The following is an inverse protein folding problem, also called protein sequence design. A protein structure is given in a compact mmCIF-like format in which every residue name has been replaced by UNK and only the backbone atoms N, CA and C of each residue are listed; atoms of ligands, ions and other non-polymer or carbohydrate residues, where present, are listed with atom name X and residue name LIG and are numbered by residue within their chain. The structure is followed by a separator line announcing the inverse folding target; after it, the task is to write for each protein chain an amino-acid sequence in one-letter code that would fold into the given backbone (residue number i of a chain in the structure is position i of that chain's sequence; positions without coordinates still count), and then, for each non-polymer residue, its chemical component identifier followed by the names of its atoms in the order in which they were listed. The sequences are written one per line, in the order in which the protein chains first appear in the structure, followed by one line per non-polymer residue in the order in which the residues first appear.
data_IF_695677314084
#
_entry.id   IF_695677314084
#
_cell.length_a   1.000
_cell.length_b   1.000
_cell.length_c   1.000
_cell.angle_alpha   90.00
_cell.angle_beta   90.00
_cell.angle_gamma   90.00
#
_symmetry.space_group_name_H-M   'P 1'
#
loop_
_entity.id
_entity.type
_entity.pdbx_description
1 polymer ?
#
# COMPACT_ATOMS: atom_id res chain seq x y z
N UNK A 1 33.98 6.75 -9.20
CA UNK A 1 33.52 5.67 -10.05
C UNK A 1 32.84 4.50 -8.65
N UNK A 2 33.67 4.26 -7.27
CA UNK A 2 33.03 3.53 -6.46
C UNK A 2 31.49 4.36 -5.40
N UNK A 3 32.22 5.08 -5.33
CA UNK A 3 31.03 6.37 -4.71
C UNK A 3 29.77 6.33 -5.35
N UNK A 4 29.93 6.73 -7.04
CA UNK A 4 28.32 6.74 -7.56
C UNK A 4 28.37 5.24 -7.76
N UNK A 5 28.23 4.09 -7.82
CA UNK A 5 27.56 2.88 -7.90
C UNK A 5 27.23 2.93 -6.36
N UNK A 6 27.58 2.89 -4.96
CA UNK A 6 27.30 3.19 -3.99
C UNK A 6 25.92 4.15 -4.34
N UNK A 7 25.81 5.62 -4.28
CA UNK A 7 24.52 6.31 -3.92
C UNK A 7 23.61 5.42 -5.72
N UNK A 8 23.79 4.80 -6.47
CA UNK A 8 22.99 4.39 -7.41
C UNK A 8 22.65 3.18 -6.81
N UNK A 9 23.12 2.08 -6.02
CA UNK A 9 22.36 1.06 -5.41
C UNK A 9 21.51 1.50 -4.55
N UNK A 10 21.84 2.54 -3.12
CA UNK A 10 21.06 3.27 -2.14
C UNK A 10 19.67 3.95 -3.12
N UNK A 11 20.36 4.12 -4.08
CA UNK A 11 18.61 5.45 -4.99
C UNK A 11 17.97 4.25 -5.43
N UNK A 12 18.29 2.72 -6.04
CA UNK A 12 18.14 1.91 -6.51
C UNK A 12 17.09 0.97 -5.25
N UNK A 13 17.73 1.05 -3.98
CA UNK A 13 16.93 0.32 -2.78
C UNK A 13 15.71 1.28 -2.38
N UNK A 14 16.09 2.25 -2.34
CA UNK A 14 15.03 3.60 -2.17
C UNK A 14 13.57 3.40 -2.93
N UNK A 15 13.96 3.11 -4.38
CA UNK A 15 12.85 2.94 -4.92
C UNK A 15 12.36 1.55 -5.07
N UNK A 16 13.21 0.78 -4.75
CA UNK A 16 12.92 -0.79 -4.24
C UNK A 16 11.68 -0.97 -3.25
N UNK A 17 12.02 0.28 -2.11
CA UNK A 17 11.03 0.15 -0.62
C UNK A 17 9.77 0.69 -1.31
N UNK A 18 9.53 1.75 -2.34
CA UNK A 18 8.06 2.14 -2.58
C UNK A 18 7.48 0.76 -3.42
N UNK A 19 8.15 -0.04 -4.29
CA UNK A 19 7.89 -1.22 -4.95
C UNK A 19 7.24 -2.50 -3.69
N UNK A 20 8.18 -2.44 -3.28
CA UNK A 20 8.16 -3.33 -1.80
C UNK A 20 6.97 -3.28 -1.07
N UNK A 21 6.67 -2.21 -0.72
CA UNK A 21 5.41 -1.35 0.18
C UNK A 21 3.99 -1.95 -0.94
N UNK A 22 4.09 -1.81 -2.10
CA UNK A 22 2.85 -2.39 -3.16
C UNK A 22 2.95 -3.49 -3.03
N UNK A 23 4.11 -4.08 -3.16
CA UNK A 23 3.96 -5.63 -3.44
C UNK A 23 4.12 -6.56 -2.38
N UNK A 24 4.54 -5.98 -1.07
CA UNK A 24 4.43 -6.81 0.11
C UNK A 24 2.35 -6.97 0.42
N UNK A 25 1.88 -5.76 -0.17
CA UNK A 25 0.17 -6.08 -0.09
C UNK A 25 -0.27 -6.84 -0.86
N UNK A 26 -0.01 -7.01 -2.11
CA UNK A 26 -0.39 -7.61 -3.06
C UNK A 26 -0.02 -9.34 -2.45
N UNK A 27 0.94 -9.57 -2.23
CA UNK A 27 1.84 -10.77 -2.05
C UNK A 27 1.10 -11.00 -0.67
N UNK A 28 0.38 -10.15 0.22
CA UNK A 28 -0.49 -10.52 1.22
C UNK A 28 -1.41 -11.22 0.90
N UNK A 29 -2.38 -9.87 0.23
CA UNK A 29 -3.68 -10.61 -0.34
C UNK A 29 -4.04 -11.90 -1.21
N UNK A 30 -2.96 -11.83 -1.76
CA UNK A 30 -2.93 -13.23 -3.07
C UNK A 30 -2.38 -14.24 -1.72
N UNK A 31 -1.77 -14.56 -0.99
CA UNK A 31 -1.01 -15.59 -0.26
C UNK A 31 -2.05 -16.01 0.51
N UNK A 32 -3.07 -15.36 0.98
CA UNK A 32 -4.13 -15.54 2.12
C UNK A 32 -5.68 -15.76 1.29
N UNK A 33 -6.48 -14.50 0.50
CA UNK A 33 -6.96 -14.83 -0.25
C UNK A 33 -7.28 -15.59 -1.95
N UNK A 34 -6.11 -16.15 -1.97
CA UNK A 34 -5.85 -16.50 -3.71
C UNK A 34 -6.61 -15.63 -4.63
N UNK A 35 -7.03 -14.71 -4.21
CA UNK A 35 -7.41 -14.05 -5.44
C UNK A 35 -6.53 -12.82 -5.86
N UNK A 36 -6.54 -12.81 -7.18
CA UNK A 36 -5.54 -12.19 -7.92
C UNK A 36 -6.46 -10.82 -8.55
N UNK A 37 -5.75 -9.71 -7.45
CA UNK A 37 -6.69 -8.68 -7.87
C UNK A 37 -5.61 -7.57 -8.31
N UNK A 38 -6.45 -7.78 -9.11
CA UNK A 38 -5.60 -6.40 -10.74
C UNK A 38 -6.44 -4.99 -10.10
N UNK A 39 -7.38 -4.72 -8.95
CA UNK A 39 -7.70 -3.13 -8.79
C UNK A 39 -6.82 -2.81 -7.11
N UNK A 40 -5.37 -3.63 -7.08
CA UNK A 40 -4.53 -3.07 -5.98
C UNK A 40 -3.71 -1.86 -6.70
N UNK A 41 -3.39 -2.31 -7.89
CA UNK A 41 -2.55 -0.60 -8.49
C UNK A 41 -3.89 0.37 -8.26
N UNK A 42 -4.87 0.52 -8.49
CA UNK A 42 -6.01 1.17 -8.15
C UNK A 42 -6.01 2.59 -6.69
N UNK A 43 -6.17 0.98 -5.59
CA UNK A 43 -5.69 1.68 -4.57
C UNK A 43 -4.46 2.18 -4.23
N UNK A 44 -3.42 2.01 -4.87
CA UNK A 44 -2.25 2.66 -4.88
C UNK A 44 -2.49 4.55 -5.54
N UNK A 45 -2.37 4.18 -6.82
CA UNK A 45 -2.95 5.55 -7.44
C UNK A 45 -4.31 6.71 -6.79
N UNK A 46 -5.22 5.72 -6.14
CA UNK A 46 -6.12 6.52 -5.19
C UNK A 46 -5.61 7.21 -3.74
N UNK A 47 -4.63 6.61 -3.56
CA UNK A 47 -3.57 7.17 -2.20
C UNK A 47 -3.20 8.26 -2.60
N UNK A 48 -1.96 7.83 -3.71
CA UNK A 48 -1.16 9.58 -4.12
C UNK A 48 -2.12 10.60 -4.72
N UNK A 49 -3.37 10.24 -5.31
CA UNK A 49 -4.39 11.84 -5.38
C UNK A 49 -4.78 12.31 -4.10
N UNK A 50 -5.34 11.28 -3.27
CA UNK A 50 -5.59 11.63 -1.66
C UNK A 50 -5.04 12.85 -1.06
N UNK A 51 -3.17 12.29 -1.42
CA UNK A 51 -2.46 12.75 -0.61
C UNK A 51 -1.87 14.00 -1.27
N UNK A 52 -2.06 14.10 -2.96
CA UNK A 52 -1.95 15.76 -3.14
C UNK A 52 -3.28 16.46 -2.88
N UNK A 53 -4.80 16.28 -2.68
CA UNK A 53 -5.56 16.82 -2.21
C UNK A 53 -5.69 16.88 -0.81
N UNK A 54 -5.04 16.22 0.29
CA UNK A 54 -4.72 16.33 1.68
C UNK A 54 -3.31 17.41 2.25
N UNK A 55 -2.45 17.30 1.20
CA UNK A 55 -0.89 18.00 1.19
C UNK A 55 -1.55 19.36 0.66
N UNK A 56 -2.66 20.04 -0.03
CA UNK A 56 -3.03 20.44 -0.76
C UNK A 56 -3.83 21.63 0.33
N UNK A 57 -4.84 20.89 0.65
CA UNK A 57 -5.67 21.68 1.52
C UNK A 57 -5.40 21.93 2.90
N UNK A 58 -3.95 21.63 3.05
CA UNK A 58 -3.85 22.11 4.31
C UNK A 58 -1.97 23.49 3.97
N UNK A 59 -2.23 23.47 3.07
CA UNK A 59 -1.34 24.78 2.50
C UNK A 59 -0.08 24.49 2.02
N UNK A 60 0.53 23.30 1.57
CA UNK A 60 1.51 22.58 1.20
C UNK A 60 2.85 22.56 1.77
N UNK A 61 2.70 22.19 2.72
CA UNK A 61 3.46 22.23 3.98
C UNK A 61 4.17 20.85 4.54
N UNK A 62 4.64 20.48 5.26
CA UNK A 62 5.46 19.24 5.99
C UNK A 62 4.60 18.82 6.77
N UNK A 63 3.86 19.56 7.47
CA UNK A 63 2.61 18.92 7.93
C UNK A 63 1.42 18.03 7.47
N UNK A 64 1.00 18.80 6.17
CA UNK A 64 -0.25 18.35 5.16
C UNK A 64 0.85 17.28 4.93
N UNK A 65 2.41 16.81 4.16
CA UNK A 65 2.44 15.79 4.11
C UNK A 65 2.50 14.61 4.91
N UNK A 66 3.01 14.73 6.25
CA UNK A 66 2.27 13.78 7.64
C UNK A 66 1.47 13.00 7.62
N UNK A 67 0.19 14.36 7.38
CA UNK A 67 -0.97 14.11 7.50
C UNK A 67 -1.34 12.83 6.74
N UNK A 68 -1.01 13.45 5.63
CA UNK A 68 -1.65 12.59 4.21
C UNK A 68 -0.93 10.94 4.04
N UNK A 69 0.08 10.83 4.93
CA UNK A 69 0.81 9.65 5.24
C UNK A 69 0.24 9.09 6.26
N UNK A 70 -0.77 9.26 7.05
CA UNK A 70 -1.12 9.20 7.45
C UNK A 70 -2.98 8.49 7.29
N UNK A 71 -3.65 9.51 6.69
CA UNK A 71 -4.35 9.27 6.57
C UNK A 71 -4.94 8.67 5.09
N UNK A 72 -4.22 9.09 3.86
CA UNK A 72 -4.36 8.51 2.65
C UNK A 72 -4.24 6.69 2.66
N UNK A 73 -3.72 6.38 3.54
CA UNK A 73 -3.37 4.75 3.58
C UNK A 73 -4.73 4.49 4.33
N UNK A 74 -5.12 4.90 5.21
CA UNK A 74 -6.25 4.66 6.31
C UNK A 74 -7.59 4.94 5.43
N UNK A 75 -7.66 5.87 4.40
CA UNK A 75 -8.78 6.06 3.64
C UNK A 75 -8.68 4.42 2.79
N UNK A 76 -7.90 4.45 2.25
CA UNK A 76 -7.51 3.27 1.27
C UNK A 76 -8.07 2.23 1.48
N UNK A 77 -7.25 1.83 2.93
CA UNK A 77 -7.52 0.73 4.05
C UNK A 77 -9.01 0.29 4.22
N UNK A 78 -9.83 1.51 4.65
CA UNK A 78 -11.25 1.54 4.49
C UNK A 78 -12.09 0.93 3.54
N UNK A 79 -11.55 1.77 2.18
CA UNK A 79 -12.30 1.61 1.04
C UNK A 79 -11.98 -0.27 0.60
N UNK A 80 -10.71 -0.83 0.64
CA UNK A 80 -10.56 -2.21 0.49
C UNK A 80 -11.24 -2.73 1.33
N UNK A 81 -11.69 -2.42 2.69
CA UNK A 81 -12.45 -2.72 3.92
C UNK A 81 -14.18 -3.01 3.45
N UNK A 82 -14.47 -2.28 2.37
CA UNK A 82 -15.70 -2.05 1.74
C UNK A 82 -15.40 -2.71 0.52
N UNK A 83 -14.89 -2.84 -0.10
CA UNK A 83 -14.46 -3.59 -1.09
C UNK A 83 -14.55 -5.32 -1.26
N UNK A 84 -13.69 -5.77 -0.07
CA UNK A 84 -13.22 -6.99 0.56
C UNK A 84 -15.41 -7.59 0.85
N UNK A 85 -15.98 -6.72 1.67
CA UNK A 85 -16.56 -7.14 2.35
C UNK A 85 -18.09 -7.47 1.38
N UNK A 86 -18.30 -6.32 0.79
CA UNK A 86 -19.90 -6.14 -0.34
C UNK A 86 -19.62 -6.74 -1.54
N UNK A 87 -18.12 -7.01 -1.68
CA UNK A 87 -17.99 -7.21 -3.46
C UNK A 87 -17.52 -8.56 -3.50
N UNK A 88 -16.08 -8.37 -2.60
CA UNK A 88 -15.36 -9.55 -3.03
C UNK A 88 -15.79 -10.98 -2.34
N UNK A 89 -16.17 -11.20 -1.39
CA UNK A 89 -16.39 -12.10 -0.54
C UNK A 89 -17.99 -12.47 -1.00
N UNK A 90 -18.84 -11.45 -1.61
CA UNK A 90 -19.75 -12.49 -1.82
C UNK A 90 -19.71 -13.53 -3.00
N UNK A 91 -18.30 -12.69 -4.27
CA UNK A 91 -17.98 -13.77 -5.38
C UNK A 91 -16.50 -14.77 -4.47
N UNK A 92 -16.29 -14.70 -3.79
CA UNK A 92 -15.50 -15.38 -3.25
C UNK A 92 -15.37 -17.16 -3.48
N UNK A 93 -16.70 -17.57 -3.31
CA UNK A 93 -17.34 -18.93 -3.91
C UNK A 93 -17.15 -19.10 -5.33
N UNK A 94 -17.48 -18.46 -5.71
CA UNK A 94 -17.08 -18.55 -7.73
C UNK A 94 -16.04 -18.67 -7.96
N UNK A 95 -15.76 -19.19 -9.25
CA UNK A 95 -14.73 -19.54 -10.21
C UNK A 95 -14.12 -18.29 -10.38
N UNK A 96 -12.70 -18.65 -10.24
CA UNK A 96 -11.48 -17.56 -9.93
C UNK A 96 -12.04 -16.46 -11.22
N UNK A 97 -12.44 -16.82 -12.54
CA UNK A 97 -12.66 -15.91 -14.04
C UNK A 97 -13.23 -14.55 -12.86
N UNK A 98 -14.44 -14.83 -12.62
CA UNK A 98 -15.98 -13.71 -11.84
C UNK A 98 -14.85 -12.75 -11.08
N UNK A 99 -13.79 -13.55 -10.36
CA UNK A 99 -13.10 -12.34 -9.73
C UNK A 99 -11.89 -11.48 -10.18
N UNK A 100 -11.50 -12.01 -11.46
CA UNK A 100 -10.56 -11.34 -12.27
C UNK A 100 -11.50 -9.62 -12.95
N UNK A 101 -12.70 -10.62 -13.58
CA UNK A 101 -13.90 -9.27 -13.88
C UNK A 101 -14.16 -8.54 -13.14
N UNK A 102 -14.26 -8.56 -12.28
CA UNK A 102 -14.71 -7.65 -10.86
C UNK A 102 -13.51 -6.60 -10.33
N UNK A 103 -12.90 -7.29 -10.15
CA UNK A 103 -11.26 -6.42 -9.90
C UNK A 103 -11.15 -5.39 -10.82
N UNK A 104 -10.77 -6.06 -12.45
CA UNK A 104 -11.08 -5.19 -13.28
C UNK A 104 -11.97 -4.26 -13.44
N UNK A 105 -12.92 -4.74 -13.65
CA UNK A 105 -13.80 -3.63 -13.08
C UNK A 105 -14.12 -2.72 -12.59
N UNK A 106 -13.29 -3.10 -11.10
CA UNK A 106 -13.13 -1.76 -10.26
C UNK A 106 -12.19 -1.02 -10.87
N UNK A 107 -10.88 -1.57 -11.25
CA UNK A 107 -9.84 -1.39 -11.42
C UNK A 107 -10.19 0.21 -12.51
N UNK A 108 -11.28 -0.14 -13.34
CA UNK A 108 -12.01 0.77 -14.46
C UNK A 108 -12.51 1.60 -13.70
N UNK A 109 -13.06 1.49 -13.20
CA UNK A 109 -14.32 2.47 -11.90
C UNK A 109 -13.43 3.26 -11.36
N UNK A 110 -12.54 2.83 -10.76
CA UNK A 110 -11.62 3.54 -9.77
C UNK A 110 -10.73 5.28 -10.56
N UNK A 111 -10.27 4.36 -11.55
CA UNK A 111 -9.57 5.01 -12.92
C UNK A 111 -9.95 5.94 -13.26
N UNK A 112 -12.05 5.94 -13.01
CA UNK A 112 -12.82 7.20 -13.75
C UNK A 112 -12.98 7.86 -12.93
N UNK A 113 -13.13 7.33 -11.80
CA UNK A 113 -13.59 8.28 -10.17
C UNK A 113 -12.18 8.96 -10.21
N UNK A 114 -11.15 8.41 -10.25
CA UNK A 114 -9.98 9.63 -10.21
C UNK A 114 -10.23 10.42 -11.59
N UNK A 115 -10.47 10.22 -12.68
CA UNK A 115 -10.82 11.70 -13.70
C UNK A 115 -11.26 12.26 -13.57
N UNK A 116 -12.25 11.68 -12.54
CA UNK A 116 -13.19 12.82 -12.71
C UNK A 116 -13.38 14.17 -11.71
N UNK A 117 -13.03 13.15 -10.27
CA UNK A 117 -12.27 14.37 -9.42
C UNK A 117 -11.52 15.15 -9.21
N UNK A 118 -10.00 14.60 -9.78
CA UNK A 118 -9.15 15.02 -10.79
C UNK A 118 -8.40 15.69 -11.61
N UNK A 119 -9.20 15.39 -12.31
CA UNK A 119 -9.10 15.83 -13.64
C UNK A 119 -8.12 14.82 -14.54
N UNK A 120 -8.10 14.85 -15.75
CA UNK A 120 -7.01 13.86 -17.00
C UNK A 120 -5.58 14.65 -16.44
N UNK A 121 -5.01 15.28 -15.77
CA UNK A 121 -3.78 16.36 -16.28
C UNK A 121 -3.04 15.05 -14.66
N UNK A 122 -1.61 14.96 -14.83
CA UNK A 122 -0.63 14.79 -13.78
C UNK A 122 -0.34 15.74 -12.76
N UNK A 123 -0.60 14.98 -11.62
CA UNK A 123 -0.83 16.28 -10.62
C UNK A 123 -0.02 15.65 -9.66
N UNK A 124 1.19 16.14 -9.38
CA UNK A 124 2.55 16.32 -8.50
C UNK A 124 2.33 16.99 -7.06
N UNK A 125 2.73 16.30 -6.28
CA UNK A 125 2.93 16.63 -4.96
C UNK A 125 4.53 17.09 -4.51
N UNK A 126 4.53 18.73 -3.96
CA UNK A 126 5.84 18.57 -4.23
C UNK A 126 6.21 18.28 -2.65
N UNK A 127 7.60 17.93 -2.88
CA UNK A 127 8.34 17.50 -1.80
C UNK A 127 8.52 18.49 -0.67
N UNK A 128 8.40 18.00 0.84
CA UNK A 128 7.80 18.70 2.02
C UNK A 128 9.15 19.32 2.29
N UNK A 129 9.33 20.96 2.16
CA UNK A 129 10.50 21.42 2.91
C UNK A 129 11.80 20.94 3.82
N UNK A 130 11.74 20.27 4.19
CA UNK A 130 12.08 19.60 5.40
C UNK A 130 12.85 18.60 4.94
N UNK A 131 12.50 17.52 3.68
CA UNK A 131 13.06 16.46 2.81
C UNK A 131 13.39 16.88 1.56
N UNK A 132 13.84 18.17 1.09
CA UNK A 132 13.98 18.73 0.31
C UNK A 132 15.70 19.19 -0.20
N UNK A 133 16.35 19.14 0.92
CA UNK A 133 17.60 18.74 0.84
C UNK A 133 18.21 17.50 0.41
N UNK A 134 19.51 17.26 0.17
CA UNK A 134 20.75 16.38 0.16
C UNK A 134 21.70 15.90 1.10
N UNK A 135 22.20 15.40 1.63
CA UNK A 135 23.34 15.07 2.36
C UNK A 135 24.30 14.45 1.68
N UNK A 136 25.91 14.77 1.64
CA UNK A 136 26.82 14.18 0.78
C UNK A 136 26.80 12.18 1.69
N UNK A 137 27.05 11.57 0.57
CA UNK A 137 27.63 10.39 1.21
C UNK A 137 28.92 9.89 0.10
N UNK A 138 30.13 10.14 0.74
CA UNK A 138 31.35 10.11 0.05
C UNK A 138 31.55 11.22 -1.30
N UNK A 139 31.23 12.53 -0.66
CA UNK A 139 31.65 13.33 -2.08
C UNK A 139 30.30 13.33 -2.77
N UNK A 140 29.49 12.93 -2.74
CA UNK A 140 28.29 12.43 -3.65
C UNK A 140 27.22 12.86 -3.02
N UNK A 141 25.85 13.93 -3.60
CA UNK A 141 24.64 14.19 -3.23
C UNK A 141 23.98 13.20 -2.97
N UNK A 142 23.01 12.59 -1.89
CA UNK A 142 22.51 11.55 -2.10
C UNK A 142 20.89 12.63 -1.09
N UNK A 143 19.77 12.30 -1.78
CA UNK A 143 18.61 12.96 -1.11
C UNK A 143 17.93 12.31 -0.27
N UNK A 144 17.78 12.82 0.85
CA UNK A 144 17.17 13.14 1.96
C UNK A 144 16.14 12.09 1.68
N UNK A 145 15.07 12.63 0.74
CA UNK A 145 13.96 11.91 0.84
C UNK A 145 14.12 10.29 0.22
N UNK A 146 15.27 10.17 -0.20
CA UNK A 146 15.13 8.76 -0.73
C UNK A 146 15.94 7.67 0.76
N UNK A 147 16.98 8.17 1.77
CA UNK A 147 17.09 8.02 3.46
C UNK A 147 15.67 7.73 3.83
N UNK A 148 14.51 8.47 3.73
CA UNK A 148 13.55 8.39 4.64
C UNK A 148 12.74 6.96 3.85
N UNK A 149 12.50 7.10 2.67
CA UNK A 149 12.09 5.77 1.85
C UNK A 149 12.89 4.75 2.33
N UNK A 150 13.80 4.50 2.49
CA UNK A 150 14.83 3.17 3.27
C UNK A 150 14.45 3.08 4.50
N UNK A 151 14.37 4.15 5.24
CA UNK A 151 13.79 4.00 6.74
C UNK A 151 12.51 3.17 6.94
N UNK A 152 11.97 4.29 6.19
CA UNK A 152 10.00 3.90 6.56
C UNK A 152 9.61 2.57 5.85
N UNK A 153 10.38 2.18 4.31
CA UNK A 153 9.65 0.79 4.05
C UNK A 153 10.88 -0.22 5.18
N UNK A 154 11.97 -0.53 5.61
CA UNK A 154 12.45 -1.27 6.40
C UNK A 154 12.31 -1.39 8.21
N UNK A 155 11.10 -0.50 8.76
CA UNK A 155 10.07 -0.32 9.31
C UNK A 155 8.99 -1.22 8.75
N UNK A 156 8.61 -1.33 7.87
CA UNK A 156 7.41 -1.57 7.35
C UNK A 156 7.65 -2.92 7.15
N UNK A 157 8.88 -3.10 6.62
CA UNK A 157 9.27 -4.86 6.41
C UNK A 157 9.40 -4.99 7.83
N UNK A 158 10.01 -4.81 8.81
CA UNK A 158 10.05 -5.20 9.73
C UNK A 158 8.09 -5.28 10.83
N UNK A 159 7.87 -4.39 10.98
CA UNK A 159 6.18 -4.33 11.18
C UNK A 159 5.75 -5.55 10.93
N UNK A 160 5.77 -5.77 9.20
CA UNK A 160 5.18 -7.02 8.76
C UNK A 160 5.63 -7.86 9.37
N UNK A 161 6.66 -8.71 9.10
CA UNK A 161 7.87 -9.25 10.17
C UNK A 161 7.23 -10.25 10.90
N UNK A 162 7.02 -9.00 12.15
CA UNK A 162 6.57 -8.96 13.34
C UNK A 162 5.04 -9.56 13.17
N UNK A 163 4.33 -8.85 13.34
CA UNK A 163 3.18 -9.17 12.65
C UNK A 163 2.54 -10.30 12.20
N UNK A 164 3.63 -10.78 11.03
CA UNK A 164 3.39 -12.20 10.28
C UNK A 164 3.54 -13.11 11.63
N UNK A 165 4.91 -12.72 11.88
CA UNK A 165 5.24 -14.17 12.80
C UNK A 165 5.52 -14.34 13.91
N UNK A 166 5.16 -13.96 14.85
CA UNK A 166 5.24 -13.04 16.49
C UNK A 166 4.11 -13.52 17.03
N UNK A 167 3.02 -12.36 16.07
CA UNK A 167 1.61 -11.69 16.53
C UNK A 167 0.58 -13.29 16.40
N UNK A 168 -0.69 -13.54 17.37
CA UNK A 168 -1.47 -14.43 17.39
C UNK A 168 -2.37 -14.62 15.15
N UNK A 169 -2.27 -12.69 15.23
CA UNK A 169 -3.18 -12.35 13.72
C UNK A 169 -2.29 -13.31 13.36
N UNK A 170 -1.08 -12.95 13.32
CA UNK A 170 -0.29 -13.79 11.93
C UNK A 170 -0.22 -15.70 11.95
N UNK A 171 -0.22 -15.60 13.58
CA UNK A 171 -0.02 -17.76 13.80
C UNK A 171 -1.68 -18.12 13.08
N UNK A 172 -3.18 -17.34 13.31
CA UNK A 172 -4.07 -17.70 12.95
C UNK A 172 -4.02 -17.18 11.30
N UNK A 173 -4.01 -16.26 10.98
CA UNK A 173 -3.53 -16.05 9.61
C UNK A 173 -3.27 -17.47 8.88
N UNK A 174 -2.21 -17.66 9.05
CA UNK A 174 -1.14 -19.09 8.51
C UNK A 174 -2.09 -20.50 8.58
N UNK A 175 -2.75 -20.38 9.91
CA UNK A 175 -3.92 -21.99 9.96
C UNK A 175 -5.08 -21.54 9.18
N UNK A 176 -5.19 -20.35 8.86
CA UNK A 176 -6.45 -20.01 8.03
C UNK A 176 -5.97 -20.70 6.58
N UNK A 177 -4.84 -19.98 6.54
CA UNK A 177 -4.19 -20.85 5.24
C UNK A 177 -4.70 -22.08 4.53
N UNK A 178 -3.87 -22.59 5.56
CA UNK A 178 -3.69 -23.94 5.84
C UNK A 178 -5.04 -25.14 5.78
N UNK A 179 -5.86 -24.60 6.63
CA UNK A 179 -7.06 -25.12 6.97
C UNK A 179 -8.11 -24.19 7.43
N UNK A 180 -9.05 -23.02 6.89
CA UNK A 180 -9.97 -22.22 6.99
C UNK A 180 -11.16 -22.47 7.40
N UNK A 181 -11.43 -24.15 7.04
CA UNK A 181 -12.75 -24.86 7.93
C UNK A 181 -12.85 -25.29 9.25
N UNK A 182 -11.42 -25.73 10.01
CA UNK A 182 -10.88 -26.06 10.66
C UNK A 182 -10.78 -24.49 11.76
N UNK A 183 -9.83 -24.08 11.67
CA UNK A 183 -10.24 -22.25 12.49
C UNK A 183 -11.52 -22.12 12.37
N UNK A 184 -12.01 -22.38 11.53
CA UNK A 184 -13.72 -21.50 11.60
C UNK A 184 -14.65 -22.44 12.85
N UNK A 185 -14.01 -23.93 12.83
CA UNK A 185 -15.16 -24.65 14.10
C UNK A 185 -14.14 -24.49 15.21
N UNK A 186 -13.13 -23.84 14.94
CA UNK A 186 -12.58 -23.40 16.64
C UNK A 186 -12.75 -22.25 17.20
N UNK A 187 -14.24 -21.52 16.54
CA UNK A 187 -14.87 -20.43 16.85
C UNK A 187 -14.10 -19.00 16.23
N UNK A 188 -13.46 -18.74 15.19
CA UNK A 188 -12.37 -17.90 14.26
C UNK A 188 -13.60 -17.10 13.21
N UNK A 189 -13.35 -15.95 13.87
CA UNK A 189 -14.37 -15.35 12.43
C UNK A 189 -13.62 -15.37 11.20
N UNK A 190 -13.04 -16.35 10.30
CA UNK A 190 -12.22 -16.39 9.36
C UNK A 190 -12.97 -15.29 8.55
N UNK A 191 -13.85 -15.42 7.63
CA UNK A 191 -14.84 -13.56 7.15
C UNK A 191 -13.57 -12.72 7.36
N UNK A 192 -14.08 -12.28 8.73
CA UNK A 192 -13.29 -11.09 9.53
C UNK A 192 -11.92 -11.05 9.22
N UNK A 193 -11.31 -12.36 9.48
CA UNK A 193 -9.94 -12.39 9.31
C UNK A 193 -9.40 -11.74 8.11
N UNK A 194 -9.96 -12.19 7.06
CA UNK A 194 -9.68 -12.47 5.81
C UNK A 194 -9.98 -10.54 5.18
N UNK A 195 -11.20 -9.76 5.91
CA UNK A 195 -11.16 -8.40 5.83
C UNK A 195 -10.37 -7.85 6.09
N UNK A 196 -9.60 -7.97 7.00
CA UNK A 196 -8.55 -7.26 7.78
C UNK A 196 -7.25 -7.26 7.38
N UNK A 197 -6.86 -8.33 6.16
CA UNK A 197 -6.03 -8.84 6.13
C UNK A 197 -5.98 -7.80 4.65
N UNK A 198 -7.38 -7.86 3.87
CA UNK A 198 -7.36 -7.38 2.43
C UNK A 198 -7.47 -5.81 3.17
N UNK A 199 -8.07 -5.16 4.34
CA UNK A 199 -7.68 -3.77 4.73
C UNK A 199 -6.29 -3.42 4.93
N UNK A 200 -5.43 -4.77 5.49
CA UNK A 200 -3.70 -4.10 5.57
C UNK A 200 -2.86 -3.93 4.51
N UNK A 201 -3.52 -5.14 3.68
CA UNK A 201 -3.11 -5.00 1.96
C UNK A 201 -3.34 -4.03 1.40
N UNK A 202 -4.35 -3.26 0.88
CA UNK A 202 -5.31 -2.36 0.60
C UNK A 202 -4.24 -0.93 1.13
N UNK A 203 -4.30 -0.80 2.37
CA UNK A 203 -3.67 -0.17 3.30
C UNK A 203 -2.00 0.13 3.03
N UNK A 204 -1.57 -0.50 2.68
CA UNK A 204 0.04 -1.05 2.14
C UNK A 204 0.29 -0.12 0.81
N UNK A 205 -0.63 -0.53 -0.16
CA UNK A 205 -0.92 0.02 -1.09
C UNK A 205 -0.84 1.66 -0.86
N UNK A 206 -2.00 1.86 -0.50
CA UNK A 206 -2.24 2.94 0.11
C UNK A 206 -1.13 3.97 0.63
N UNK A 207 0.21 3.50 1.23
CA UNK A 207 0.74 3.82 2.15
C UNK A 207 2.19 4.02 0.86
N UNK A 208 2.35 2.91 -0.10
CA UNK A 208 3.23 3.07 -1.35
C UNK A 208 2.90 4.23 -2.03
N UNK A 209 1.57 4.59 -1.98
CA UNK A 209 1.01 5.70 -3.49
C UNK A 209 1.13 6.98 -2.56
N UNK A 210 1.30 7.07 -1.25
CA UNK A 210 1.01 8.23 -0.22
C UNK A 210 2.90 8.83 -0.61
N UNK A 211 3.66 7.76 -0.20
CA UNK A 211 5.08 8.00 -0.49
C UNK A 211 5.56 8.36 -1.58
N UNK A 212 4.68 7.90 -2.97
CA UNK A 212 5.75 8.06 -3.94
C UNK A 212 4.89 9.81 -4.84
N UNK A 213 3.57 9.58 -4.23
CA UNK A 213 3.71 11.27 -4.96
C UNK A 213 3.75 12.55 -4.74
N UNK A 214 5.00 12.67 -3.96
CA UNK A 214 6.11 13.47 -4.10
C UNK A 214 7.52 13.39 -5.17
#
# INVERSE_FOLDING_TARGET
MLESILVQALSGISSGMVLFLVASGMTLIFGTLRVANFAHGSFYMIAAYLSFTITRSIGGGTGGFLLSLLVAPLCVALLGLVIERFLLRRIATRAHQYQLILTYALTLIMADAVKLIWGRDNRTVPRPAALDGAFEILGTPFPTYYAMLIVVGAVIALALHVLLTRTRFGKVLRASVADGQMVGALGIDVPRLYTGVFALGAGLAGLGGALAAP
#
